data_IF_090687326344
#
_entry.id   IF_090687326344
#
_cell.length_a   1.000
_cell.length_b   1.000
_cell.length_c   1.000
_cell.angle_alpha   90.00
_cell.angle_beta   90.00
_cell.angle_gamma   90.00
#
_symmetry.space_group_name_H-M   'P 1'
#
loop_
_entity.id
_entity.type
_entity.pdbx_description
1 polymer ?
#
# COMPACT_ATOMS: atom_id res chain seq x y z
N UNK A 1 -13.21 40.09 28.93
CA UNK A 1 -12.92 38.38 29.16
C UNK A 1 -13.31 37.59 28.53
N UNK A 2 -14.21 37.54 27.75
CA UNK A 2 -15.18 36.48 26.95
C UNK A 2 -14.74 35.64 25.52
N UNK A 3 -13.49 36.32 25.18
CA UNK A 3 -13.01 35.63 23.35
C UNK A 3 -12.22 35.02 24.18
N UNK A 4 -10.88 35.20 25.14
CA UNK A 4 -10.15 34.02 25.22
C UNK A 4 -10.81 33.08 26.02
N UNK A 5 -11.70 32.69 26.58
CA UNK A 5 -12.64 32.07 27.28
C UNK A 5 -13.20 31.25 25.98
N UNK A 6 -13.97 31.67 25.55
CA UNK A 6 -14.58 31.17 24.06
C UNK A 6 -13.37 30.28 23.26
N UNK A 7 -12.55 30.84 22.92
CA UNK A 7 -11.39 30.08 21.91
C UNK A 7 -10.90 28.85 22.70
N UNK A 8 -10.40 28.89 24.38
CA UNK A 8 -9.97 27.78 24.94
C UNK A 8 -10.71 26.62 25.05
N UNK A 9 -12.36 27.13 25.60
CA UNK A 9 -13.34 25.98 24.95
C UNK A 9 -13.61 25.26 23.97
N UNK A 10 -13.32 26.57 22.79
CA UNK A 10 -13.68 25.26 21.61
C UNK A 10 -12.38 24.34 21.10
N UNK A 11 -11.17 25.13 21.75
CA UNK A 11 -10.17 24.15 22.24
C UNK A 11 -10.07 22.76 22.72
N UNK A 12 -10.47 22.90 23.88
CA UNK A 12 -10.60 21.34 24.50
C UNK A 12 -12.40 20.75 23.95
N UNK A 13 -13.42 21.06 23.66
CA UNK A 13 -14.33 20.27 22.70
C UNK A 13 -13.82 19.60 21.56
N UNK A 14 -12.72 20.62 20.56
CA UNK A 14 -12.01 20.28 19.64
C UNK A 14 -10.68 18.71 20.00
N UNK A 15 -10.51 19.06 21.19
CA UNK A 15 -9.64 17.91 21.60
C UNK A 15 -10.11 16.47 21.80
N UNK A 16 -10.97 16.51 22.84
CA UNK A 16 -12.00 15.90 23.03
C UNK A 16 -12.74 15.14 21.97
N UNK A 17 -13.11 15.58 20.79
CA UNK A 17 -13.74 14.96 19.90
C UNK A 17 -12.75 14.29 18.71
N UNK A 18 -11.60 14.87 18.27
CA UNK A 18 -10.36 14.40 18.47
C UNK A 18 -10.12 12.80 19.03
N UNK A 19 -10.05 13.00 20.09
CA UNK A 19 -9.71 11.87 21.05
C UNK A 19 -10.73 10.87 20.74
N UNK A 20 -12.02 11.08 20.97
CA UNK A 20 -12.93 10.15 20.55
C UNK A 20 -12.97 9.61 18.92
N UNK A 21 -12.67 10.60 18.33
CA UNK A 21 -12.40 9.67 17.01
C UNK A 21 -11.30 8.46 16.72
N UNK A 22 -10.28 8.99 17.33
CA UNK A 22 -8.82 8.72 17.28
C UNK A 22 -9.28 6.98 18.21
N UNK A 23 -10.07 7.08 19.88
CA UNK A 23 -10.61 5.55 20.00
C UNK A 23 -11.37 4.67 19.13
N UNK A 24 -12.61 5.49 18.54
CA UNK A 24 -13.19 4.71 17.51
C UNK A 24 -12.46 4.13 16.27
N UNK A 25 -11.50 4.63 15.95
CA UNK A 25 -10.74 4.32 14.88
C UNK A 25 -9.67 3.26 15.31
N UNK A 26 -9.12 3.10 16.45
CA UNK A 26 -8.03 2.43 16.77
C UNK A 26 -8.35 1.24 17.99
N UNK A 27 -9.85 1.28 18.19
CA UNK A 27 -10.06 -0.02 19.12
C UNK A 27 -10.27 -1.01 18.50
N UNK A 28 -10.93 -1.05 17.50
CA UNK A 28 -10.68 -2.67 16.36
C UNK A 28 -9.26 -3.38 16.29
N UNK A 29 -8.33 -2.50 16.15
CA UNK A 29 -7.08 -2.77 16.04
C UNK A 29 -6.65 -3.21 17.26
N UNK A 30 -6.90 -2.39 18.26
CA UNK A 30 -6.42 -2.79 19.48
C UNK A 30 -6.94 -4.47 19.60
N UNK A 31 -8.13 -4.49 19.76
CA UNK A 31 -9.34 -5.47 19.99
C UNK A 31 -8.44 -7.04 18.95
N UNK A 32 -7.47 -6.71 17.94
CA UNK A 32 -7.27 -7.36 17.49
C UNK A 32 -5.91 -8.04 18.14
N UNK A 33 -5.17 -7.15 18.46
CA UNK A 33 -3.59 -7.16 19.05
C UNK A 33 -4.03 -7.64 20.19
N UNK A 34 -5.10 -7.61 21.22
CA UNK A 34 -5.57 -7.94 23.00
C UNK A 34 -5.86 -9.58 22.41
N UNK A 35 -6.62 -9.77 21.41
CA UNK A 35 -7.13 -11.16 20.93
C UNK A 35 -6.03 -12.20 20.37
N UNK A 36 -5.08 -11.57 19.93
CA UNK A 36 -3.60 -12.34 19.63
C UNK A 36 -2.80 -12.98 20.61
N UNK A 37 -2.96 -12.73 21.75
CA UNK A 37 -2.82 -13.15 23.18
C UNK A 37 -3.79 -14.06 24.05
N UNK A 38 -4.65 -14.13 23.49
CA UNK A 38 -5.95 -14.73 24.06
C UNK A 38 -6.05 -16.66 24.10
N UNK A 39 -6.04 -17.13 24.72
CA UNK A 39 -5.79 -18.70 25.13
C UNK A 39 -6.71 -19.28 24.30
N UNK A 40 -7.81 -18.71 23.59
CA UNK A 40 -8.70 -19.49 23.90
C UNK A 40 -8.45 -20.63 22.63
N UNK A 41 -8.75 -21.92 22.54
CA UNK A 41 -8.83 -22.78 21.22
C UNK A 41 -10.31 -23.47 20.69
N UNK A 42 -11.54 -22.98 21.17
CA UNK A 42 -12.72 -23.01 20.77
C UNK A 42 -13.24 -21.56 19.54
N UNK A 43 -13.80 -22.53 18.68
CA UNK A 43 -14.27 -21.55 17.49
C UNK A 43 -15.83 -20.56 18.48
N UNK A 44 -16.19 -19.44 18.16
CA UNK A 44 -15.44 -18.43 17.74
C UNK A 44 -14.44 -17.78 17.77
N UNK A 45 -13.35 -18.03 18.81
CA UNK A 45 -12.22 -17.38 19.44
C UNK A 45 -12.91 -16.00 19.79
N UNK A 46 -14.06 -15.77 20.33
CA UNK A 46 -14.12 -14.85 21.38
C UNK A 46 -14.34 -14.64 23.05
N UNK A 47 -14.41 -15.88 22.88
CA UNK A 47 -14.30 -15.90 24.70
C UNK A 47 -12.43 -15.67 25.09
N UNK A 48 -12.13 -14.37 26.36
CA UNK A 48 -11.38 -14.63 27.04
C UNK A 48 -10.98 -15.65 27.47
N UNK A 49 -9.80 -16.09 26.79
CA UNK A 49 -9.73 -17.99 28.03
C UNK A 49 -8.08 -17.57 29.00
N UNK A 50 -7.71 -16.37 28.90
CA UNK A 50 -6.08 -16.43 29.14
C UNK A 50 -5.25 -15.66 28.49
N UNK A 51 -3.87 -15.07 29.18
CA UNK A 51 -2.66 -14.79 28.14
C UNK A 51 -2.34 -15.78 27.76
N UNK A 52 -1.97 -15.91 26.77
CA UNK A 52 -0.58 -16.80 25.95
C UNK A 52 -0.15 -16.30 25.04
N UNK A 53 1.13 -16.69 24.87
CA UNK A 53 1.89 -16.27 23.54
C UNK A 53 2.34 -17.03 22.75
N UNK A 54 1.86 -18.42 22.91
CA UNK A 54 2.16 -19.79 22.32
C UNK A 54 1.25 -19.66 20.48
N UNK A 55 0.69 -18.83 20.42
CA UNK A 55 0.06 -18.39 19.23
C UNK A 55 1.30 -17.73 17.92
N UNK A 56 2.17 -17.19 18.64
CA UNK A 56 3.28 -16.56 18.25
C UNK A 56 4.35 -17.54 17.46
N UNK A 57 4.09 -18.80 18.49
CA UNK A 57 5.27 -19.81 18.21
C UNK A 57 4.28 -20.89 16.95
N UNK A 58 2.92 -21.10 16.89
CA UNK A 58 1.87 -21.94 16.45
C UNK A 58 1.90 -21.25 14.95
N UNK A 59 2.00 -20.11 15.10
CA UNK A 59 1.78 -19.47 13.51
C UNK A 59 2.80 -20.37 12.52
N UNK A 60 4.02 -20.55 13.07
CA UNK A 60 5.34 -21.25 12.03
C UNK A 60 5.11 -22.11 11.98
N UNK A 61 4.14 -23.25 12.61
CA UNK A 61 3.39 -24.52 11.92
C UNK A 61 3.00 -24.30 11.32
N UNK A 62 1.89 -23.25 10.79
CA UNK A 62 0.60 -22.85 10.01
C UNK A 62 1.40 -22.79 8.56
N UNK A 63 1.97 -24.07 7.94
CA UNK A 63 2.33 -24.23 6.41
C UNK A 63 1.26 -23.15 5.57
N UNK A 64 -0.05 -23.66 5.74
CA UNK A 64 -1.05 -22.58 4.68
C UNK A 64 -0.94 -21.10 5.22
N UNK A 65 -0.79 -20.47 6.54
CA UNK A 65 -0.31 -19.19 6.92
C UNK A 65 0.83 -18.06 6.48
N UNK A 66 1.82 -19.20 6.31
CA UNK A 66 3.04 -18.84 5.81
C UNK A 66 3.19 -18.45 4.65
N UNK A 67 2.43 -19.83 3.99
CA UNK A 67 2.86 -19.67 2.52
C UNK A 67 1.86 -18.74 1.88
N UNK A 68 0.44 -18.36 2.43
CA UNK A 68 -0.41 -17.00 2.07
C UNK A 68 0.39 -15.64 1.86
N UNK A 69 0.94 -15.40 3.18
CA UNK A 69 1.93 -14.54 3.96
C UNK A 69 2.98 -14.29 2.99
N UNK A 70 3.67 -15.52 2.49
CA UNK A 70 4.77 -15.28 1.21
C UNK A 70 4.28 -15.16 0.15
N UNK A 71 3.00 -15.20 -0.71
CA UNK A 71 2.55 -15.17 -1.67
C UNK A 71 2.31 -13.66 -1.49
N UNK A 72 1.83 -13.06 -0.47
CA UNK A 72 1.27 -11.83 -0.68
C UNK A 72 2.46 -10.44 -0.62
N UNK A 73 3.85 -11.76 0.13
CA UNK A 73 4.63 -10.57 0.00
C UNK A 73 5.52 -10.43 -1.29
N UNK A 74 5.52 -11.78 -1.79
CA UNK A 74 6.12 -11.42 -3.40
C UNK A 74 5.76 -10.93 -4.55
N UNK A 75 3.87 -10.98 -4.84
CA UNK A 75 3.05 -10.08 -5.43
C UNK A 75 3.72 -8.79 -5.26
N UNK A 76 2.90 -8.30 -4.01
CA UNK A 76 3.55 -6.93 -3.52
C UNK A 76 4.47 -6.49 -3.65
N UNK A 77 5.44 -6.97 -3.50
CA UNK A 77 6.94 -6.65 -4.01
C UNK A 77 7.39 -6.64 -5.48
N UNK A 78 6.97 -7.63 -5.95
CA UNK A 78 7.50 -7.84 -7.72
C UNK A 78 6.02 -6.58 -8.24
N UNK A 79 4.70 -6.17 -7.46
CA UNK A 79 4.29 -5.53 -8.40
C UNK A 79 5.06 -3.39 -7.84
N UNK A 80 4.98 -3.96 -6.88
CA UNK A 80 6.04 -2.54 -6.30
C UNK A 80 6.99 -2.17 -7.08
N UNK A 81 7.69 -3.01 -7.22
CA UNK A 81 9.13 -2.74 -8.24
C UNK A 81 8.85 -2.84 -10.19
N UNK A 82 7.62 -3.47 -10.25
CA UNK A 82 7.02 -3.26 -11.98
C UNK A 82 5.80 -2.10 -12.30
N UNK A 83 5.51 -1.69 -10.91
CA UNK A 83 4.49 -0.08 -11.12
C UNK A 83 5.00 0.96 -10.93
N UNK A 84 6.30 1.00 -10.10
CA UNK A 84 7.27 1.84 -9.90
C UNK A 84 7.81 2.45 -10.95
N UNK A 85 8.53 1.82 -11.67
CA UNK A 85 9.41 1.75 -13.00
C UNK A 85 8.72 2.24 -14.04
N UNK A 86 7.57 1.39 -14.50
CA UNK A 86 6.62 1.63 -15.36
C UNK A 86 5.96 3.22 -15.31
N UNK A 87 4.84 3.09 -14.02
CA UNK A 87 4.29 4.73 -13.30
C UNK A 87 5.38 5.70 -13.29
N UNK A 88 7.12 5.73 -13.00
CA UNK A 88 8.05 6.54 -13.16
C UNK A 88 8.39 7.03 -14.42
N UNK A 89 8.45 6.08 -15.43
CA UNK A 89 8.58 6.32 -16.97
C UNK A 89 7.55 6.95 -17.55
N UNK A 90 6.56 6.71 -17.57
CA UNK A 90 4.85 7.03 -18.19
C UNK A 90 5.09 8.25 -17.34
N UNK A 91 5.33 9.14 -16.04
CA UNK A 91 5.28 9.83 -15.64
C UNK A 91 5.83 10.92 -16.03
N UNK A 92 7.37 10.76 -16.40
CA UNK A 92 8.78 11.34 -16.97
C UNK A 92 8.37 11.73 -18.54
N UNK A 93 7.98 10.57 -19.37
CA UNK A 93 7.92 10.45 -20.72
C UNK A 93 6.18 11.29 -20.56
N UNK A 94 4.98 11.43 -20.07
CA UNK A 94 3.70 12.40 -19.98
C UNK A 94 4.16 13.64 -19.59
N UNK A 95 5.28 13.98 -19.16
CA UNK A 95 5.89 15.25 -18.71
C UNK A 95 6.06 15.97 -19.74
N UNK A 96 7.52 15.17 -20.14
CA UNK A 96 8.46 15.85 -21.51
C UNK A 96 7.74 16.06 -22.33
N UNK A 97 6.31 14.98 -22.91
CA UNK A 97 6.49 15.35 -23.70
C UNK A 97 5.25 15.19 -24.69
N UNK A 98 4.89 15.88 -25.92
CA UNK A 98 3.88 16.07 -26.34
C UNK A 98 3.35 15.39 -27.06
N UNK A 99 2.09 14.61 -27.65
CA UNK A 99 1.87 13.59 -28.57
C UNK A 99 0.30 13.76 -28.26
N UNK A 100 -0.17 13.58 -29.77
CA UNK A 100 -1.54 13.13 -29.81
C UNK A 100 -2.02 11.67 -29.48
N UNK A 101 -3.26 12.39 -28.05
CA UNK A 101 -3.88 11.59 -27.36
C UNK A 101 -3.59 11.46 -26.32
N UNK A 102 -2.59 12.42 -25.49
CA UNK A 102 -1.83 12.12 -24.06
C UNK A 102 -3.14 12.48 -22.94
N UNK A 103 -4.18 13.23 -23.48
CA UNK A 103 -5.68 13.66 -22.70
C UNK A 103 -6.24 12.46 -22.44
N UNK A 104 -6.16 11.39 -23.77
CA UNK A 104 -7.08 10.15 -23.72
C UNK A 104 -6.33 9.56 -22.77
N UNK A 105 -5.32 9.22 -22.89
CA UNK A 105 -4.02 8.49 -21.64
C UNK A 105 -4.03 8.91 -20.29
N UNK A 106 -4.45 10.72 -20.07
CA UNK A 106 -4.39 11.48 -18.99
C UNK A 106 -5.67 10.69 -18.14
N UNK A 107 -6.86 10.72 -19.14
CA UNK A 107 -8.19 10.13 -18.90
C UNK A 107 -8.89 8.78 -18.44
N UNK A 108 -7.69 8.19 -18.60
CA UNK A 108 -7.44 6.60 -18.75
C UNK A 108 -6.92 6.29 -17.18
N UNK A 109 -5.49 7.09 -16.91
CA UNK A 109 -5.27 6.96 -15.70
C UNK A 109 -5.93 7.17 -14.12
N UNK A 110 -7.32 7.90 -14.64
CA UNK A 110 -7.87 7.98 -13.63
C UNK A 110 -9.26 6.48 -13.53
N UNK A 111 -9.20 6.05 -14.27
CA UNK A 111 -10.34 4.72 -14.35
C UNK A 111 -9.91 3.96 -13.15
N UNK A 112 -8.85 3.58 -12.65
CA UNK A 112 -8.56 2.37 -11.74
C UNK A 112 -8.69 3.14 -10.35
N UNK A 113 -8.52 4.47 -10.19
CA UNK A 113 -9.11 5.19 -9.46
C UNK A 113 -10.31 5.66 -8.76
N UNK A 114 -10.97 5.35 -10.02
CA UNK A 114 -12.58 6.03 -9.67
C UNK A 114 -13.70 4.90 -10.03
N UNK A 115 -13.31 4.22 -10.46
CA UNK A 115 -14.04 2.67 -10.59
C UNK A 115 -13.92 1.70 -9.35
N UNK A 116 -15.16 1.24 -8.70
CA UNK A 116 -15.29 0.30 -7.94
C UNK A 116 -14.02 -0.70 -8.13
N UNK A 117 -13.18 -1.55 -7.05
CA UNK A 117 -12.02 -2.35 -6.84
C UNK A 117 -13.02 -3.92 -7.74
N UNK A 118 -14.24 -3.99 -7.54
CA UNK A 118 -14.61 -5.25 -7.98
C UNK A 118 -15.42 -5.16 -9.23
N UNK A 119 -15.84 -4.14 -10.02
CA UNK A 119 -15.63 -4.09 -11.16
C UNK A 119 -14.51 -3.98 -12.05
N UNK A 120 -13.10 -3.81 -11.71
CA UNK A 120 -12.00 -4.07 -12.24
C UNK A 120 -11.56 -5.29 -11.98
N UNK A 121 -11.27 -6.11 -10.98
CA UNK A 121 -11.49 -7.43 -10.94
C UNK A 121 -12.13 -8.22 -11.46
N UNK A 122 -13.62 -8.19 -11.69
CA UNK A 122 -14.64 -9.11 -12.70
C UNK A 122 -13.70 -8.00 -14.17
N UNK A 123 -13.76 -7.41 -14.57
CA UNK A 123 -13.12 -7.03 -16.07
C UNK A 123 -11.62 -7.46 -16.28
N UNK A 124 -10.80 -7.69 -15.46
CA UNK A 124 -9.73 -8.50 -15.37
C UNK A 124 -9.22 -10.06 -15.93
N UNK A 125 -10.64 -10.43 -14.35
CA UNK A 125 -10.95 -11.71 -15.16
C UNK A 125 -11.56 -12.10 -16.41
N UNK A 126 -12.37 -11.19 -16.97
CA UNK A 126 -13.17 -11.72 -17.90
C UNK A 126 -12.14 -11.45 -18.93
N UNK A 127 -11.08 -10.41 -18.95
CA UNK A 127 -9.97 -10.43 -20.05
C UNK A 127 -9.04 -12.09 -19.64
N UNK A 128 -8.73 -12.49 -18.65
CA UNK A 128 -7.45 -13.72 -18.88
C UNK A 128 -8.43 -14.31 -19.10
N UNK A 129 -9.36 -15.12 -19.31
CA UNK A 129 -10.27 -16.24 -19.34
C UNK A 129 -10.72 -15.76 -20.97
N UNK A 130 -10.82 -14.50 -21.92
CA UNK A 130 -10.82 -14.56 -22.96
C UNK A 130 -9.13 -15.05 -23.97
N UNK A 131 -8.40 -14.22 -22.95
CA UNK A 131 -6.70 -14.82 -23.38
C UNK A 131 -6.49 -15.79 -23.07
N UNK A 132 -7.17 -17.06 -22.34
CA UNK A 132 -6.68 -18.12 -21.82
C UNK A 132 -5.16 -18.03 -20.90
N UNK A 133 -5.30 -17.39 -20.32
CA UNK A 133 -4.39 -17.09 -18.89
C UNK A 133 -4.97 -17.62 -17.91
N UNK A 134 -4.30 -18.99 -17.47
CA UNK A 134 -4.50 -19.55 -16.07
C UNK A 134 -4.17 -18.65 -14.84
N UNK A 135 -5.46 -18.57 -14.08
CA UNK A 135 -5.27 -17.21 -12.70
C UNK A 135 -4.38 -17.91 -11.80
N UNK A 136 -3.96 -17.20 -11.42
CA UNK A 136 -2.66 -18.07 -10.26
C UNK A 136 -1.89 -16.55 -10.22
N UNK A 137 -0.56 -16.58 -9.55
CA UNK A 137 0.30 -16.17 -9.23
C UNK A 137 0.51 -14.52 -10.54
N UNK A 138 0.68 -15.77 -11.39
CA UNK A 138 0.87 -13.92 -12.70
C UNK A 138 -0.27 -13.35 -12.60
N UNK A 139 -1.64 -13.56 -12.68
CA UNK A 139 -2.41 -12.81 -13.10
C UNK A 139 -2.98 -12.18 -11.78
N UNK A 140 -2.36 -12.30 -10.55
CA UNK A 140 -2.35 -11.63 -9.62
C UNK A 140 -1.38 -10.32 -9.73
N UNK A 141 0.01 -10.72 -9.91
CA UNK A 141 1.13 -9.38 -10.51
C UNK A 141 0.68 -8.68 -11.36
N UNK A 142 -0.36 -9.37 -12.48
CA UNK A 142 -0.29 -8.30 -13.68
C UNK A 142 -1.41 -7.46 -13.06
N UNK A 143 -2.41 -8.20 -12.50
CA UNK A 143 -4.15 -7.09 -11.51
C UNK A 143 -3.29 -5.63 -11.02
N UNK A 144 -2.37 -6.12 -9.76
CA UNK A 144 -1.78 -5.20 -9.25
C UNK A 144 -0.83 -4.15 -9.55
N UNK A 145 0.09 -4.52 -11.01
CA UNK A 145 0.44 -3.35 -11.50
C UNK A 145 -0.26 -2.48 -11.97
N UNK A 146 -1.57 -3.31 -12.83
CA UNK A 146 -2.31 -2.45 -13.42
C UNK A 146 -3.08 -1.25 -12.35
N UNK A 147 -3.47 -1.75 -11.30
CA UNK A 147 -4.02 -0.88 -10.16
C UNK A 147 -3.14 0.14 -9.91
N UNK A 148 -1.97 -0.44 -9.30
CA UNK A 148 -0.62 0.45 -9.06
C UNK A 148 -0.11 0.80 -9.85
N UNK A 149 0.06 1.07 -10.81
CA UNK A 149 1.00 2.31 -11.70
C UNK A 149 0.16 3.74 -11.82
N UNK A 150 -1.01 3.62 -12.22
CA UNK A 150 -1.73 4.66 -12.05
C UNK A 150 -1.31 6.11 -10.53
N UNK A 151 -1.16 5.42 -9.38
CA UNK A 151 -0.90 6.22 -8.06
C UNK A 151 0.67 6.35 -8.05
N UNK A 152 1.81 5.43 -9.04
CA UNK A 152 2.80 6.06 -8.90
C UNK A 152 3.36 7.36 -9.51
N UNK A 153 2.04 7.02 -10.95
CA UNK A 153 2.03 8.05 -11.74
C UNK A 153 1.92 9.11 -11.08
N UNK A 154 0.69 9.29 -10.52
CA UNK A 154 -0.12 10.90 -9.95
C UNK A 154 1.15 11.28 -8.53
N UNK A 155 1.65 10.38 -8.03
CA UNK A 155 2.70 10.66 -7.21
C UNK A 155 3.97 11.59 -7.77
N UNK A 156 4.74 10.77 -8.80
CA UNK A 156 5.91 11.23 -9.09
C UNK A 156 5.57 12.47 -10.12
N UNK A 157 3.98 12.95 -11.15
CA UNK A 157 3.91 13.96 -11.60
C UNK A 157 3.47 15.02 -10.63
N UNK A 158 2.95 14.97 -9.33
CA UNK A 158 3.23 15.87 -8.20
C UNK A 158 4.39 16.59 -8.02
N UNK A 159 5.43 15.76 -7.87
CA UNK A 159 6.46 16.18 -7.92
C UNK A 159 7.29 16.85 -9.03
N UNK A 160 6.68 16.42 -10.27
CA UNK A 160 6.90 17.02 -11.25
C UNK A 160 6.30 18.31 -11.72
N UNK A 161 5.36 18.91 -10.97
CA UNK A 161 4.90 19.96 -11.16
C UNK A 161 5.88 20.91 -10.52
N UNK A 162 6.80 20.98 -10.32
CA UNK A 162 7.76 22.03 -9.29
C UNK A 162 9.43 21.76 -10.00
N UNK A 163 9.29 20.76 -11.24
CA UNK A 163 10.54 20.14 -11.54
C UNK A 163 10.74 21.28 -12.75
N UNK A 164 12.41 22.04 -12.69
CA UNK A 164 12.72 22.74 -13.44
C UNK A 164 13.50 22.02 -14.30
N UNK A 165 12.87 22.36 -16.12
CA UNK A 165 13.84 21.18 -17.10
C UNK A 165 15.21 22.17 -17.26
N UNK A 166 15.32 23.37 -17.28
CA UNK A 166 16.24 23.89 -17.18
C UNK A 166 17.92 23.03 -16.21
N UNK A 167 17.64 22.38 -15.24
CA UNK A 167 18.70 22.27 -14.48
C UNK A 167 19.19 20.63 -15.73
N UNK A 168 18.23 19.57 -16.34
CA UNK A 168 18.80 18.86 -16.92
C UNK A 168 19.68 19.53 -18.17
N UNK A 169 18.82 20.56 -18.73
CA UNK A 169 20.14 21.71 -19.96
C UNK A 169 21.22 21.48 -19.58
N UNK A 170 21.10 22.48 -18.36
CA UNK A 170 22.82 22.66 -17.72
C UNK A 170 23.65 21.81 -17.38
N UNK A 171 23.20 20.32 -16.87
CA UNK A 171 23.90 19.01 -16.64
C UNK A 171 24.28 18.77 -18.29
N UNK A 172 23.81 18.49 -19.54
CA UNK A 172 24.02 18.66 -20.81
C UNK A 172 24.67 19.57 -21.24
N UNK A 173 25.09 20.64 -20.59
CA UNK A 173 25.67 21.73 -21.41
C UNK A 173 26.64 21.54 -20.83
N UNK A 174 27.34 21.42 -19.21
CA UNK A 174 28.46 20.29 -19.16
C UNK A 174 28.66 19.20 -19.27
N UNK A 175 28.17 18.92 -20.36
CA UNK A 175 29.18 18.12 -21.35
C UNK A 175 28.31 16.56 -20.99
N UNK A 176 27.49 16.31 -20.33
CA UNK A 176 26.90 14.87 -19.44
C UNK A 176 25.85 14.33 -20.70
N UNK A 177 25.67 13.09 -21.00
CA UNK A 177 24.27 12.64 -22.14
C UNK A 177 23.27 12.51 -21.76
N UNK A 178 22.42 11.96 -22.06
CA UNK A 178 20.89 12.19 -21.70
C UNK A 178 20.87 11.01 -20.87
N UNK A 179 21.19 10.09 -20.80
CA UNK A 179 21.60 8.70 -19.65
C UNK A 179 22.09 9.11 -18.21
N UNK A 180 23.26 10.05 -18.21
CA UNK A 180 23.58 10.58 -17.08
C UNK A 180 23.05 11.72 -16.48
N UNK A 181 22.36 12.56 -17.58
CA UNK A 181 21.44 13.49 -17.01
C UNK A 181 20.59 12.72 -15.89
N UNK A 182 20.00 11.77 -16.71
CA UNK A 182 19.04 10.82 -16.03
C UNK A 182 18.94 10.51 -14.85
N UNK A 183 20.21 10.10 -14.51
CA UNK A 183 20.41 9.18 -13.20
C UNK A 183 21.26 10.26 -12.10
N UNK A 184 21.81 11.13 -12.72
CA UNK A 184 22.72 11.82 -11.90
C UNK A 184 21.70 13.39 -11.20
N UNK A 185 20.66 13.62 -12.29
CA UNK A 185 19.64 14.54 -11.94
C UNK A 185 18.56 14.36 -11.90
N UNK A 186 18.03 14.07 -13.13
CA UNK A 186 16.35 13.85 -12.60
C UNK A 186 15.64 12.79 -11.61
N UNK A 187 16.55 12.06 -11.90
CA UNK A 187 15.92 10.34 -10.71
C UNK A 187 16.12 11.07 -9.33
N UNK A 188 17.73 11.68 -8.86
CA UNK A 188 17.24 11.91 -7.44
C UNK A 188 16.56 13.17 -7.25
N UNK A 189 16.56 14.01 -8.05
CA UNK A 189 15.38 14.72 -7.89
C UNK A 189 13.79 14.70 -7.68
N UNK A 190 13.33 13.54 -8.31
CA UNK A 190 12.07 12.45 -8.07
C UNK A 190 12.26 11.38 -7.22
N UNK A 191 13.19 11.38 -6.92
CA UNK A 191 13.92 10.11 -5.77
C UNK A 191 12.46 10.24 -4.32
N UNK A 192 11.56 11.42 -3.68
CA UNK A 192 10.47 11.73 -2.64
C UNK A 192 9.34 11.29 -3.68
N UNK A 193 8.82 11.61 -5.11
CA UNK A 193 7.97 11.32 -5.40
C UNK A 193 7.62 9.62 -5.85
N UNK A 194 9.00 9.56 -6.50
CA UNK A 194 8.95 7.79 -6.73
C UNK A 194 8.89 6.62 -5.18
N UNK A 195 9.89 7.33 -4.16
CA UNK A 195 9.68 6.07 -2.88
C UNK A 195 8.17 6.55 -2.67
N UNK A 196 7.20 7.84 -2.53
CA UNK A 196 5.94 7.92 -2.08
C UNK A 196 5.47 6.89 -2.65
N UNK A 197 5.33 6.77 -4.25
CA UNK A 197 4.75 6.28 -5.67
C UNK A 197 5.10 4.80 -4.82
N UNK A 198 6.30 4.17 -4.56
CA UNK A 198 6.22 2.98 -4.40
C UNK A 198 5.62 2.23 -2.76
N UNK A 199 6.25 3.17 -1.95
CA UNK A 199 5.47 3.01 -0.77
C UNK A 199 3.46 2.93 -1.20
N UNK A 200 3.34 3.33 -1.51
CA UNK A 200 1.50 3.54 -2.07
C UNK A 200 1.06 2.19 -2.55
N UNK A 201 2.34 1.97 -3.74
CA UNK A 201 1.67 0.82 -4.70
C UNK A 201 1.90 -0.63 -3.44
N UNK A 202 2.55 -0.44 -2.87
CA UNK A 202 3.19 -1.77 -2.37
C UNK A 202 2.04 -1.95 -0.83
N UNK A 203 1.61 -0.61 -0.48
CA UNK A 203 0.50 -0.50 0.87
C UNK A 203 -0.47 -1.31 -0.14
N UNK A 204 -1.09 -0.70 -0.97
CA UNK A 204 -2.60 -0.95 -1.80
C UNK A 204 -1.77 -2.50 -2.63
N UNK A 205 -1.19 -2.77 -2.93
CA UNK A 205 -1.07 -4.55 -3.42
C UNK A 205 -0.82 -5.57 -1.94
N UNK A 206 -0.38 -5.18 -0.74
CA UNK A 206 -0.34 -5.73 0.61
C UNK A 206 -1.79 -6.27 0.79
N UNK A 207 -2.74 -5.01 0.91
CA UNK A 207 -3.94 -5.17 1.78
C UNK A 207 -5.53 -5.75 0.84
N UNK A 208 -4.98 -5.75 -0.93
CA UNK A 208 -6.01 -6.06 -1.83
C UNK A 208 -6.70 -7.52 -2.05
N UNK A 209 -7.96 -7.58 -1.04
CA UNK A 209 -8.67 -8.81 -0.89
C UNK A 209 -9.32 -8.89 -2.56
N UNK A 210 -9.82 -7.36 -2.47
CA UNK A 210 -11.31 -7.44 -3.75
C UNK A 210 -10.81 -8.06 -5.34
N UNK A 211 -9.83 -7.23 -5.94
CA UNK A 211 -8.97 -8.09 -6.93
C UNK A 211 -8.74 -8.86 -7.17
N UNK A 212 -8.05 -9.58 -5.94
CA UNK A 212 -7.38 -10.76 -5.96
C UNK A 212 -8.49 -11.82 -5.80
N UNK A 213 -9.49 -11.75 -5.12
CA UNK A 213 -10.44 -12.97 -4.94
C UNK A 213 -10.66 -12.97 -6.60
N UNK A 214 -11.03 -12.12 -7.55
CA UNK A 214 -11.63 -12.11 -8.64
C UNK A 214 -10.23 -13.43 -9.62
N UNK A 215 -8.75 -13.03 -9.31
CA UNK A 215 -7.80 -13.45 -10.55
C UNK A 215 -7.32 -14.14 -9.34
N UNK A 216 -7.39 -14.79 -8.55
CA UNK A 216 -6.19 -15.74 -7.82
C UNK A 216 -5.70 -17.18 -8.32
N UNK A 217 -7.20 -17.16 -8.86
CA UNK A 217 -6.86 -19.22 -9.06
C UNK A 217 -6.51 -19.84 -7.73
N UNK A 218 -5.79 -20.69 -7.71
CA UNK A 218 -5.37 -21.38 -6.39
C UNK A 218 -4.28 -21.04 -5.38
N UNK A 219 -3.89 -19.60 -5.89
CA UNK A 219 -2.99 -18.40 -4.95
C UNK A 219 -3.54 -18.17 -3.81
N UNK A 220 -3.64 -18.48 -2.74
CA UNK A 220 -3.99 -17.97 -1.76
C UNK A 220 -3.11 -16.89 -1.43
N UNK A 221 -3.51 -15.63 -0.75
CA UNK A 221 -3.15 -14.60 -0.50
C UNK A 221 -3.59 -14.43 0.92
N UNK A 222 -2.84 -13.72 1.36
CA UNK A 222 -3.00 -13.43 3.58
C UNK A 222 -4.48 -12.63 3.44
N UNK A 223 -5.04 -11.66 2.81
CA UNK A 223 -6.14 -10.62 2.80
C UNK A 223 -7.17 -11.94 2.28
N UNK A 224 -6.95 -12.44 1.51
CA UNK A 224 -8.07 -14.05 1.31
C UNK A 224 -8.09 -15.01 2.17
N UNK A 225 -6.85 -15.38 2.87
CA UNK A 225 -7.41 -16.31 3.93
C UNK A 225 -8.18 -15.13 5.12
N UNK A 226 -7.40 -13.77 5.52
CA UNK A 226 -8.05 -13.53 6.68
C UNK A 226 -10.27 -13.71 6.34
N UNK A 227 -10.15 -12.76 4.53
CA UNK A 227 -11.86 -13.02 4.53
C UNK A 227 -11.98 -14.20 4.86
N UNK A 228 -11.41 -15.54 4.30
CA UNK A 228 -12.25 -16.55 3.95
C UNK A 228 -12.58 -17.48 5.29
N UNK A 229 -11.97 -16.73 6.53
CA UNK A 229 -11.81 -17.28 8.01
C UNK A 229 -13.41 -16.28 8.63
N UNK A 230 -13.47 -15.19 8.53
CA UNK A 230 -14.31 -14.13 8.93
C UNK A 230 -15.70 -14.86 9.75
N UNK A 231 -16.30 -15.72 8.60
CA UNK A 231 -17.31 -16.24 8.80
C UNK A 231 -17.25 -17.71 10.16
N UNK A 232 -16.14 -18.42 10.09
CA UNK A 232 -15.80 -19.36 10.67
C UNK A 232 -15.08 -18.77 12.52
N UNK A 233 -14.90 -17.27 12.42
CA UNK A 233 -13.97 -16.67 13.35
C UNK A 233 -12.61 -16.75 12.97
N UNK A 234 -11.81 -15.40 13.30
CA UNK A 234 -10.27 -15.41 12.67
C UNK A 234 -9.62 -16.11 13.83
N UNK A 235 -9.30 -17.14 13.29
CA UNK A 235 -8.22 -18.27 14.30
C UNK A 235 -7.10 -17.12 15.08
N UNK A 236 -6.56 -17.69 16.21
CA UNK A 236 -5.43 -16.55 17.23
C UNK A 236 -3.80 -16.49 16.18
N UNK A 237 -3.64 -17.61 15.81
CA UNK A 237 -2.49 -17.36 14.94
C UNK A 237 -2.71 -16.11 13.76
N UNK A 238 -3.62 -16.01 13.21
CA UNK A 238 -3.87 -15.01 11.93
C UNK A 238 -3.94 -13.83 12.72
N UNK A 239 -4.50 -13.61 13.82
CA UNK A 239 -4.30 -12.47 14.45
C UNK A 239 -3.05 -12.22 15.02
N UNK A 240 -2.27 -13.46 15.58
CA UNK A 240 -0.85 -13.00 15.92
C UNK A 240 0.22 -12.72 15.04
N UNK A 241 -0.34 -13.24 13.59
CA UNK A 241 0.65 -12.55 12.54
C UNK A 241 0.11 -11.19 12.17
N UNK A 242 -1.16 -10.70 12.53
CA UNK A 242 -1.80 -9.72 11.91
C UNK A 242 -0.99 -8.40 12.47
N UNK A 243 -0.89 -8.74 14.64
CA UNK A 243 -0.28 -8.48 14.86
C UNK A 243 0.91 -8.25 14.93
N UNK A 244 1.48 -8.68 14.22
CA UNK A 244 3.61 -8.70 14.03
C UNK A 244 3.44 -7.54 12.30
N UNK A 245 3.16 -7.87 11.97
CA UNK A 245 2.39 -7.01 10.59
C UNK A 245 2.30 -5.71 10.82
N UNK A 246 1.42 -5.30 12.19
CA UNK A 246 1.22 -4.37 12.26
C UNK A 246 2.28 -3.46 13.26
N UNK A 247 3.26 -4.07 13.75
CA UNK A 247 4.55 -3.92 14.27
C UNK A 247 5.36 -3.64 13.76
N UNK A 248 5.49 -4.60 12.64
CA UNK A 248 6.58 -4.43 12.07
C UNK A 248 6.33 -2.91 11.09
N UNK A 249 4.89 -2.68 10.75
CA UNK A 249 4.82 -1.80 9.67
C UNK A 249 5.59 -0.28 10.91
N UNK A 250 4.57 -0.29 12.36
CA UNK A 250 4.61 0.73 13.05
C UNK A 250 6.38 1.00 13.45
N UNK A 251 7.21 0.00 13.09
CA UNK A 251 8.74 0.22 13.27
C UNK A 251 9.23 0.20 12.38
N UNK A 252 8.66 0.18 10.58
CA UNK A 252 9.34 0.23 9.51
C UNK A 252 9.04 2.26 9.48
N UNK A 253 7.99 2.47 9.98
CA UNK A 253 7.41 3.76 9.65
C UNK A 253 8.25 4.94 10.62
N UNK A 254 8.49 4.58 11.76
CA UNK A 254 9.42 5.17 12.81
C UNK A 254 10.67 5.31 12.72
N UNK A 255 11.35 3.94 12.13
CA UNK A 255 12.92 4.40 11.76
C UNK A 255 13.06 5.32 10.53
N UNK A 256 12.44 5.05 9.75
CA UNK A 256 12.55 5.68 8.49
C UNK A 256 12.15 7.41 8.76
N UNK A 257 11.06 8.07 9.30
CA UNK A 257 11.04 9.33 10.03
C UNK A 257 11.75 9.71 10.66
N UNK A 258 12.17 8.52 11.74
CA UNK A 258 13.05 9.37 12.58
C UNK A 258 14.44 9.69 12.09
N UNK A 259 14.93 8.94 10.76
CA UNK A 259 16.19 9.78 10.47
C UNK A 259 15.81 10.95 9.78
N UNK A 260 13.81 11.38 9.18
CA UNK A 260 13.99 12.48 8.21
C UNK A 260 13.84 13.64 9.74
N UNK A 261 13.32 13.45 10.86
CA UNK A 261 13.14 14.19 12.07
C UNK A 261 14.45 14.88 12.13
N UNK A 262 15.31 14.09 12.33
CA UNK A 262 16.79 14.32 12.46
C UNK A 262 17.50 15.26 11.47
N UNK A 263 17.27 15.05 10.40
CA UNK A 263 17.90 16.14 9.14
C UNK A 263 17.72 17.52 9.25
N UNK A 264 16.00 17.31 9.26
CA UNK A 264 15.81 18.67 9.55
C UNK A 264 15.58 20.11 11.08
N UNK A 265 16.18 19.25 11.96
CA UNK A 265 17.07 19.99 13.12
C UNK A 265 18.57 20.44 13.29
N UNK A 266 19.09 20.21 12.08
CA UNK A 266 20.47 20.46 11.56
C UNK A 266 20.78 21.76 10.42
#
# INVERSE_FOLDING_TARGET
MGRKARLKTKSIFGKILCSIVYLVLFMPIAVVVVNSFNATTSKPYLTWKGFTIDWYFKLFENESLLASFGNTMIIALITTLLATAIGTLGAIGMYKYKFKGKSVIDGLLYIPVVIPEIVMGISLLTVFAKVSVPRGMLTLIIAHVTFCVPYVIFNVRARLSGYDISIEEASMDLGADRIRTFFAVTLPVLKPGITAGALLAFTLSIDDVIISYFVNGNTMTYPLQVMASIKSGVAPDVKALSTLILVGTILFVVLTQGNLFKKKMQ
#
